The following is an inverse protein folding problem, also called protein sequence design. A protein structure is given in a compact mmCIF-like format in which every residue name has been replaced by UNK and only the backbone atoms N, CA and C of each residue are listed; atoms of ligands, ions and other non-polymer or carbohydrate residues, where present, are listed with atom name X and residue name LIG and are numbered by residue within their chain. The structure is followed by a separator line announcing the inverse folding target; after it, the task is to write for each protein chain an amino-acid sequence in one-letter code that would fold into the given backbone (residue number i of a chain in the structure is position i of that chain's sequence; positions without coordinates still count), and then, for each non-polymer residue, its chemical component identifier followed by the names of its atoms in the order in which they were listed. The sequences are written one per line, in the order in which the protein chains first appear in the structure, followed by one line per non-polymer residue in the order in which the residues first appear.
data_IF_512122150997
#
_entry.id   IF_512122150997
#
_cell.length_a   1.000
_cell.length_b   1.000
_cell.length_c   1.000
_cell.angle_alpha   90.00
_cell.angle_beta   90.00
_cell.angle_gamma   90.00
#
_symmetry.space_group_name_H-M   'P 1'
#
loop_
_entity.id
_entity.type
_entity.pdbx_description
1 polymer ?
#
# COMPACT_ATOMS: atom_id res chain seq x y z
N UNK A 1 -2.71 11.55 -41.16
CA UNK A 1 -1.96 10.84 -39.77
C UNK A 1 -1.08 11.82 -38.87
N UNK A 2 -0.48 12.68 -39.39
CA UNK A 2 -0.55 13.94 -38.88
C UNK A 2 -1.11 14.96 -37.74
N UNK A 3 -2.50 14.56 -38.40
CA UNK A 3 -3.78 15.42 -37.79
C UNK A 3 -4.13 14.50 -36.59
N UNK A 4 -4.07 13.49 -36.38
CA UNK A 4 -4.45 12.64 -35.45
C UNK A 4 -3.57 12.55 -34.39
N UNK A 5 -2.42 12.55 -34.49
CA UNK A 5 -1.24 12.39 -33.46
C UNK A 5 -1.14 13.62 -32.76
N UNK A 6 -1.23 14.67 -33.24
CA UNK A 6 -1.49 16.48 -33.24
C UNK A 6 -2.74 16.42 -32.34
N UNK A 7 -4.38 15.84 -32.60
CA UNK A 7 -5.39 15.66 -31.57
C UNK A 7 -5.23 15.03 -30.77
N UNK A 8 -4.05 13.89 -30.15
CA UNK A 8 -4.31 12.91 -29.33
C UNK A 8 -3.16 13.60 -28.64
N UNK A 9 -2.36 14.97 -28.29
CA UNK A 9 -1.19 15.97 -27.54
C UNK A 9 -2.25 16.93 -27.44
N UNK A 10 -2.87 17.76 -28.26
CA UNK A 10 -3.19 19.41 -27.76
C UNK A 10 -4.68 18.86 -27.19
N UNK A 11 -5.27 17.91 -27.26
CA UNK A 11 -6.50 17.40 -26.52
C UNK A 11 -6.45 16.89 -25.29
N UNK A 12 -5.40 16.06 -24.90
CA UNK A 12 -4.51 15.33 -23.38
C UNK A 12 -4.60 17.37 -22.54
N UNK A 13 -4.25 18.01 -22.90
CA UNK A 13 -3.72 19.47 -22.02
C UNK A 13 -4.66 19.91 -21.68
N UNK A 14 -5.22 20.84 -22.97
CA UNK A 14 -6.28 21.52 -22.87
C UNK A 14 -7.67 20.99 -22.83
N UNK A 15 -8.63 19.90 -22.93
CA UNK A 15 -9.55 19.77 -22.84
C UNK A 15 -9.64 18.98 -20.95
N UNK A 16 -7.99 18.54 -20.62
CA UNK A 16 -8.14 18.35 -19.29
C UNK A 16 -8.12 19.60 -18.21
N UNK A 17 -7.43 20.83 -19.04
CA UNK A 17 -7.36 21.84 -18.16
C UNK A 17 -8.82 22.63 -18.01
N UNK A 18 -9.76 22.50 -19.20
CA UNK A 18 -11.26 23.36 -19.40
C UNK A 18 -12.01 21.53 -18.66
N UNK A 19 -12.09 20.85 -18.47
CA UNK A 19 -12.96 19.79 -18.13
C UNK A 19 -12.38 20.22 -16.26
N UNK A 20 -11.10 20.15 -15.76
CA UNK A 20 -10.57 20.45 -13.94
C UNK A 20 -11.51 22.16 -13.97
N UNK A 21 -11.27 22.95 -14.52
CA UNK A 21 -11.91 24.25 -14.67
C UNK A 21 -13.56 24.12 -14.86
N UNK A 22 -14.37 23.35 -15.51
CA UNK A 22 -15.69 23.05 -15.36
C UNK A 22 -16.08 22.41 -14.67
N UNK A 23 -15.40 21.59 -14.12
CA UNK A 23 -15.93 20.71 -12.66
C UNK A 23 -16.83 19.64 -13.15
N UNK A 24 -16.99 19.24 -14.51
CA UNK A 24 -17.57 17.96 -15.15
C UNK A 24 -17.01 16.83 -15.42
N UNK A 25 -17.33 15.92 -14.83
CA UNK A 25 -16.85 14.31 -15.14
C UNK A 25 -15.57 13.61 -13.77
N UNK A 26 -14.55 13.29 -14.48
CA UNK A 26 -13.75 12.65 -13.38
C UNK A 26 -13.15 13.33 -12.21
N UNK A 27 -12.70 14.78 -12.93
CA UNK A 27 -12.76 16.11 -11.70
C UNK A 27 -13.41 16.25 -10.64
N UNK A 28 -14.76 16.41 -11.11
CA UNK A 28 -15.40 16.36 -9.67
C UNK A 28 -15.98 14.83 -9.21
N UNK A 29 -15.56 13.98 -9.30
CA UNK A 29 -15.21 12.58 -9.14
C UNK A 29 -14.69 12.19 -8.02
N UNK A 30 -13.32 13.00 -8.44
CA UNK A 30 -11.72 13.18 -7.71
C UNK A 30 -11.89 14.10 -6.35
N UNK A 31 -12.58 15.15 -6.86
CA UNK A 31 -12.90 16.52 -5.64
C UNK A 31 -13.69 15.64 -4.79
N UNK A 32 -15.21 15.03 -4.73
CA UNK A 32 -15.67 14.61 -4.11
C UNK A 32 -15.07 13.11 -3.08
N UNK A 33 -14.63 12.19 -3.89
CA UNK A 33 -13.86 10.80 -3.24
C UNK A 33 -12.80 11.60 -2.07
N UNK A 34 -11.70 12.64 -2.66
CA UNK A 34 -10.93 13.56 -1.61
C UNK A 34 -11.48 14.42 -0.30
N UNK A 35 -13.12 14.53 -0.55
CA UNK A 35 -13.67 15.00 0.93
C UNK A 35 -13.95 14.08 1.59
N UNK A 36 -14.48 13.10 0.94
CA UNK A 36 -14.78 11.93 1.77
C UNK A 36 -13.93 10.97 2.47
N UNK A 37 -12.51 10.75 1.81
CA UNK A 37 -11.70 10.66 2.44
C UNK A 37 -11.10 11.82 3.29
N UNK A 38 -11.14 13.28 3.53
CA UNK A 38 -10.11 13.96 4.02
C UNK A 38 -11.05 13.49 5.47
N UNK A 39 -12.39 13.79 5.22
CA UNK A 39 -13.80 13.59 6.21
C UNK A 39 -13.30 12.57 6.95
N UNK A 40 -13.03 11.02 6.38
CA UNK A 40 -12.93 9.92 6.73
C UNK A 40 -11.65 9.99 7.69
N UNK A 41 -10.54 10.63 7.16
CA UNK A 41 -9.13 10.85 8.17
C UNK A 41 -9.45 11.63 9.42
N UNK A 42 -9.94 12.71 9.17
CA UNK A 42 -10.24 13.16 10.56
C UNK A 42 -11.43 13.10 11.50
N UNK A 43 -12.17 11.83 11.36
CA UNK A 43 -12.79 11.26 12.28
C UNK A 43 -12.42 9.83 12.83
N UNK A 44 -11.33 9.26 12.45
CA UNK A 44 -10.67 9.09 12.47
C UNK A 44 -9.35 9.05 13.49
N UNK A 45 -8.55 10.38 13.25
CA UNK A 45 -7.87 10.70 14.23
C UNK A 45 -9.02 11.86 15.25
N UNK A 46 -9.87 12.03 15.49
CA UNK A 46 -10.41 12.72 16.30
C UNK A 46 -11.06 11.45 17.12
N UNK A 47 -11.62 10.39 16.95
CA UNK A 47 -11.92 9.00 17.72
C UNK A 47 -10.48 8.77 18.38
N UNK A 48 -9.24 8.88 17.99
CA UNK A 48 -8.31 8.46 18.24
C UNK A 48 -7.67 9.18 19.02
N UNK A 49 -7.61 10.50 19.19
CA UNK A 49 -7.48 11.65 20.17
C UNK A 49 -8.72 11.16 21.44
N UNK A 50 -9.68 10.63 21.43
CA UNK A 50 -10.31 10.83 22.21
C UNK A 50 -10.43 9.78 23.08
N UNK A 51 -10.14 8.39 22.37
CA UNK A 51 -9.47 7.49 23.30
C UNK A 51 -8.51 7.44 23.86
N UNK A 52 -7.10 8.59 23.64
CA UNK A 52 -6.30 8.91 24.22
C UNK A 52 -6.17 9.31 25.47
N UNK A 53 -7.62 10.63 25.18
CA UNK A 53 -8.25 11.07 26.62
C UNK A 53 -8.91 10.59 27.93
N UNK A 54 -9.22 9.60 27.08
CA UNK A 54 -10.11 8.59 28.30
C UNK A 54 -9.21 7.25 28.66
N UNK A 55 -7.84 7.24 28.54
CA UNK A 55 -7.42 5.63 28.61
C UNK A 55 -5.75 6.64 29.80
N UNK A 56 -6.18 5.45 30.70
CA UNK A 56 -4.50 6.03 31.31
C UNK A 56 -3.59 5.44 30.84
N UNK A 57 -2.38 6.56 30.72
CA UNK A 57 -0.94 6.37 30.50
C UNK A 57 -0.70 5.24 30.24
N UNK A 58 -1.01 4.25 30.93
CA UNK A 58 -0.27 2.92 31.69
C UNK A 58 -0.21 1.55 30.33
N UNK A 59 -1.46 1.68 29.27
CA UNK A 59 -1.25 0.42 28.16
C UNK A 59 -0.73 1.09 26.64
N UNK A 60 0.48 0.84 26.72
CA UNK A 60 1.78 1.42 25.99
C UNK A 60 1.20 0.29 24.70
N UNK A 61 0.19 0.39 24.11
CA UNK A 61 -0.16 -0.30 22.59
C UNK A 61 0.06 1.19 21.75
N UNK A 62 1.11 1.36 21.52
CA UNK A 62 2.17 2.85 20.74
C UNK A 62 1.57 2.33 19.15
N UNK A 63 0.04 2.55 18.81
CA UNK A 63 -0.24 2.54 17.50
C UNK A 63 0.92 3.76 16.58
N UNK A 64 0.91 3.11 15.09
CA UNK A 64 1.49 4.31 14.56
C UNK A 64 1.31 5.42 14.21
N UNK A 65 -0.06 6.02 14.05
CA UNK A 65 -0.56 7.21 14.18
C UNK A 65 -0.28 7.95 15.68
N UNK A 66 -0.69 7.27 16.73
CA UNK A 66 -0.41 7.86 18.15
C UNK A 66 1.12 8.02 18.02
N UNK A 67 2.14 7.28 17.96
CA UNK A 67 3.56 7.98 17.61
C UNK A 67 3.85 8.63 16.78
N UNK A 68 3.22 8.65 15.34
CA UNK A 68 3.17 9.88 14.47
C UNK A 68 3.24 11.07 15.13
N UNK A 69 1.79 11.50 16.07
CA UNK A 69 1.32 12.50 16.33
C UNK A 69 2.01 13.06 17.61
N UNK A 70 2.53 12.39 18.56
CA UNK A 70 4.04 12.72 19.37
C UNK A 70 4.90 13.18 18.86
N UNK A 71 5.48 12.60 17.93
CA UNK A 71 6.15 13.27 16.71
C UNK A 71 6.36 14.69 16.29
N UNK A 72 5.01 14.40 15.67
CA UNK A 72 4.74 15.91 15.22
C UNK A 72 4.31 17.05 16.27
N UNK A 73 3.74 16.90 17.58
CA UNK A 73 3.88 17.43 19.09
C UNK A 73 4.90 17.94 19.11
N UNK A 74 5.94 16.95 19.46
CA UNK A 74 7.18 17.17 19.72
C UNK A 74 8.21 18.19 18.57
N UNK A 75 7.91 18.31 16.84
CA UNK A 75 8.38 19.26 16.53
C UNK A 75 7.47 20.54 15.80
N UNK A 76 6.27 20.58 16.14
CA UNK A 76 5.88 21.93 15.50
C UNK A 76 5.75 23.60 16.39
N UNK A 77 6.67 24.22 16.24
CA UNK A 77 6.71 25.47 16.69
C UNK A 77 5.64 26.32 15.40
N UNK A 78 5.59 25.34 14.87
CA UNK A 78 4.16 25.97 13.79
C UNK A 78 2.96 25.54 13.65
N UNK A 79 2.15 26.43 12.97
CA UNK A 79 0.27 26.14 12.70
C UNK A 79 -0.20 24.55 13.01
N UNK A 80 -1.07 25.14 14.26
CA UNK A 80 -1.31 23.08 14.04
C UNK A 80 -2.23 22.43 12.80
N UNK A 81 -2.89 23.22 11.95
CA UNK A 81 -3.57 23.07 11.03
C UNK A 81 -2.87 22.49 9.73
N UNK A 82 -1.37 22.91 9.69
CA UNK A 82 -0.04 22.55 9.02
C UNK A 82 0.27 21.15 9.22
N UNK A 83 0.25 20.88 10.50
CA UNK A 83 0.66 19.45 11.03
C UNK A 83 -0.24 18.24 10.65
N UNK A 84 -1.51 18.57 10.84
CA UNK A 84 -2.72 18.01 10.87
C UNK A 84 -2.88 17.55 9.15
N UNK A 85 -2.85 18.29 8.43
CA UNK A 85 -2.68 18.03 6.92
C UNK A 85 -1.71 16.91 6.45
N UNK A 86 -0.06 17.23 6.92
CA UNK A 86 0.90 16.22 6.69
C UNK A 86 0.84 14.85 7.06
N UNK A 87 0.16 15.01 8.51
CA UNK A 87 -0.35 13.37 9.23
C UNK A 87 -1.47 12.95 8.27
N UNK A 88 -2.77 13.23 7.88
CA UNK A 88 -3.59 12.92 6.93
C UNK A 88 -3.08 12.48 5.55
N UNK A 89 -1.80 13.23 4.89
CA UNK A 89 -1.58 13.04 3.73
C UNK A 89 -1.04 11.37 3.93
N UNK A 90 0.22 11.59 4.87
CA UNK A 90 0.93 10.19 5.43
C UNK A 90 0.27 9.33 5.33
N UNK A 91 -0.58 9.15 6.13
CA UNK A 91 -1.71 8.09 6.61
C UNK A 91 -2.41 7.52 5.40
N UNK A 92 -2.90 8.51 4.10
CA UNK A 92 -3.41 7.73 3.10
C UNK A 92 -2.49 7.12 2.26
N UNK A 93 -1.10 8.03 2.24
CA UNK A 93 0.09 7.24 1.08
C UNK A 93 0.26 5.99 1.87
N UNK A 94 0.14 6.17 3.13
CA UNK A 94 0.48 4.12 3.68
C UNK A 94 -0.76 3.22 3.40
N UNK A 95 -1.67 4.03 3.94
CA UNK A 95 -3.20 2.98 3.15
C UNK A 95 -3.10 2.81 1.99
N UNK A 96 -2.77 3.16 1.12
CA UNK A 96 -2.89 3.14 -0.67
C UNK A 96 -1.65 2.50 -0.58
N UNK A 97 -0.48 2.50 -0.20
CA UNK A 97 0.62 1.87 -0.50
C UNK A 97 0.50 0.34 -0.57
N UNK A 98 -0.45 -0.32 0.89
CA UNK A 98 -0.32 -1.46 1.85
C UNK A 98 -1.23 -1.85 1.12
N UNK A 99 -2.77 -1.19 0.83
CA UNK A 99 -4.27 -2.02 0.33
C UNK A 99 -4.17 -2.67 -1.25
N UNK A 100 -3.30 -2.03 -1.83
CA UNK A 100 -3.32 -2.59 -3.56
C UNK A 100 -2.47 -3.78 -3.30
N UNK A 101 -1.32 -3.60 -2.39
CA UNK A 101 0.19 -4.52 -2.92
C UNK A 101 -0.91 -6.13 -1.54
N UNK A 102 -1.47 -5.61 -0.43
CA UNK A 102 -2.00 -6.96 0.19
C UNK A 102 -3.14 -7.91 -0.51
N UNK A 103 -4.11 -7.03 -0.98
CA UNK A 103 -5.13 -7.39 -2.06
C UNK A 103 -4.57 -8.30 -3.30
N UNK A 104 -3.73 -7.91 -3.49
CA UNK A 104 -3.40 -9.02 -4.77
C UNK A 104 -2.11 -10.14 -4.11
N UNK A 105 -1.67 -9.67 -3.29
CA UNK A 105 -1.12 -11.02 -2.72
C UNK A 105 -2.00 -11.90 -1.86
N UNK A 106 -3.24 -11.75 -1.71
CA UNK A 106 -3.97 -12.73 -1.02
C UNK A 106 -4.71 -13.16 -2.09
N UNK A 107 -5.11 -12.59 -3.32
CA UNK A 107 -5.88 -13.08 -4.65
C UNK A 107 -4.81 -13.92 -5.11
N UNK A 108 -3.81 -13.77 -5.28
CA UNK A 108 -2.80 -15.45 -5.76
C UNK A 108 -2.81 -16.05 -4.35
N UNK A 109 -2.47 -15.90 -3.14
CA UNK A 109 -2.43 -16.92 -2.10
C UNK A 109 -3.81 -17.65 -2.58
N UNK A 110 -5.26 -17.04 -2.31
CA UNK A 110 -6.65 -17.52 -2.35
C UNK A 110 -6.43 -18.52 -3.75
N UNK A 111 -5.88 -18.40 -4.66
CA UNK A 111 -6.14 -18.98 -6.16
C UNK A 111 -5.73 -20.30 -5.79
N UNK A 112 -3.59 -20.55 -5.16
CA UNK A 112 -2.69 -21.26 -4.89
C UNK A 112 -3.15 -22.49 -4.42
N UNK A 113 -4.36 -22.09 -3.39
CA UNK A 113 -4.59 -22.96 -2.42
C UNK A 113 -5.78 -23.77 -2.97
N UNK A 114 -6.79 -23.02 -3.98
CA UNK A 114 -8.00 -23.65 -4.15
C UNK A 114 -7.29 -24.19 -5.22
N UNK A 115 -6.28 -23.99 -5.91
CA UNK A 115 -5.87 -25.52 -7.39
C UNK A 115 -5.20 -26.21 -6.36
N UNK A 116 -4.54 -26.27 -5.21
CA UNK A 116 -3.69 -27.02 -4.11
C UNK A 116 -4.65 -27.78 -2.69
N UNK A 117 -5.22 -28.68 -2.97
CA UNK A 117 -6.29 -28.71 -2.16
C UNK A 117 -5.27 -29.56 -0.80
N UNK A 118 -4.58 -29.97 -1.12
CA UNK A 118 -3.38 -30.52 -0.47
C UNK A 118 -3.15 -29.87 0.85
N UNK A 119 -2.36 -28.56 0.23
CA UNK A 119 -1.86 -27.54 0.80
C UNK A 119 -2.86 -26.50 1.46
N UNK A 120 -4.06 -26.75 0.79
CA UNK A 120 -5.29 -25.92 1.97
C UNK A 120 -5.07 -26.73 3.09
N UNK A 121 -5.44 -27.91 3.19
CA UNK A 121 -5.60 -28.73 4.44
C UNK A 121 -4.46 -28.87 5.41
N UNK A 122 -3.15 -28.94 5.33
CA UNK A 122 -2.32 -28.60 5.62
C UNK A 122 -2.00 -27.09 6.72
N UNK A 123 -2.49 -26.41 5.75
CA UNK A 123 -2.62 -25.02 6.51
C UNK A 123 -3.73 -24.51 7.43
N UNK A 124 -5.28 -25.87 6.96
CA UNK A 124 -6.15 -25.39 8.47
C UNK A 124 -5.91 -25.98 9.18
N UNK A 125 -5.40 -27.40 8.93
CA UNK A 125 -4.49 -28.20 10.10
C UNK A 125 -3.70 -27.51 11.17
N UNK A 126 -2.73 -26.70 10.38
CA UNK A 126 -2.15 -25.72 11.43
C UNK A 126 -3.33 -25.25 12.03
N UNK A 127 -3.90 -24.26 11.66
CA UNK A 127 -4.80 -23.37 11.89
C UNK A 127 -5.22 -23.84 13.39
N UNK A 128 -5.81 -24.83 13.06
CA UNK A 128 -6.58 -25.45 13.93
C UNK A 128 -5.97 -25.93 15.77
N UNK A 129 -4.37 -25.74 15.30
CA UNK A 129 -3.93 -26.26 16.50
C UNK A 129 -4.22 -24.79 17.32
N UNK A 130 -4.00 -23.90 16.56
CA UNK A 130 -4.37 -22.53 17.76
C UNK A 130 -5.25 -21.72 18.19
N UNK A 131 -5.81 -22.35 17.02
CA UNK A 131 -7.69 -21.37 16.75
C UNK A 131 -8.45 -22.68 17.25
N UNK A 132 -8.96 -23.69 18.09
CA UNK A 132 -10.00 -24.21 17.33
C UNK A 132 -11.41 -23.77 17.59
N UNK A 133 -12.42 -24.87 16.71
CA UNK A 133 -13.15 -24.18 16.23
C UNK A 133 -14.49 -23.60 16.83
N UNK A 134 -15.18 -22.47 16.29
CA UNK A 134 -15.77 -21.63 17.52
C UNK A 134 -14.84 -20.14 17.70
N UNK A 135 -13.49 -20.59 18.29
CA UNK A 135 -13.19 -19.13 18.61
C UNK A 135 -12.18 -18.55 17.99
N UNK A 136 -12.61 -17.88 16.53
CA UNK A 136 -11.42 -17.41 15.44
C UNK A 136 -10.76 -15.94 15.77
N UNK A 137 -9.92 -16.63 17.13
CA UNK A 137 -9.54 -15.30 18.13
C UNK A 137 -8.35 -15.76 18.29
N UNK A 138 -7.18 -15.79 17.60
CA UNK A 138 -6.08 -15.27 18.45
C UNK A 138 -5.64 -14.70 19.41
N UNK A 139 -4.98 -14.88 20.34
CA UNK A 139 -4.59 -14.14 21.35
C UNK A 139 -3.38 -13.18 21.50
N UNK A 140 -2.91 -14.03 20.77
CA UNK A 140 -1.35 -13.42 20.91
C UNK A 140 -0.77 -13.12 19.24
N UNK A 141 0.22 -12.19 19.04
CA UNK A 141 1.50 -12.34 18.18
C UNK A 141 2.36 -13.20 18.35
N UNK A 142 2.31 -13.93 19.41
CA UNK A 142 3.22 -15.04 19.36
C UNK A 142 2.58 -16.60 18.84
N UNK A 143 1.36 -16.26 18.96
CA UNK A 143 0.55 -17.62 18.34
C UNK A 143 0.21 -17.78 16.83
N UNK A 144 0.54 -16.06 15.90
CA UNK A 144 0.77 -16.53 14.60
C UNK A 144 1.72 -16.39 14.07
N UNK A 145 2.87 -16.06 15.03
CA UNK A 145 4.48 -16.16 14.88
C UNK A 145 4.57 -18.08 14.89
N UNK A 146 3.97 -18.78 15.43
CA UNK A 146 4.08 -20.55 15.60
C UNK A 146 3.48 -20.80 13.91
N UNK A 147 2.32 -20.39 13.54
CA UNK A 147 1.79 -20.62 11.91
C UNK A 147 3.43 -20.77 10.96
N UNK A 148 4.20 -21.36 10.92
CA UNK A 148 5.32 -21.69 10.27
C UNK A 148 4.73 -22.24 8.55
N UNK A 149 3.88 -22.61 8.30
CA UNK A 149 3.02 -23.59 7.30
C UNK A 149 2.08 -22.42 6.40
N UNK A 150 1.44 -21.35 7.08
CA UNK A 150 0.76 -20.06 6.28
C UNK A 150 1.86 -18.88 6.09
N UNK A 151 2.76 -18.40 6.93
CA UNK A 151 4.28 -17.70 6.34
C UNK A 151 4.81 -18.56 5.29
N UNK A 152 5.02 -20.09 5.44
CA UNK A 152 5.47 -20.50 4.21
C UNK A 152 4.74 -20.05 2.56
N UNK A 153 3.48 -20.44 3.38
CA UNK A 153 2.60 -20.42 1.87
C UNK A 153 2.37 -18.56 1.20
N UNK A 154 2.37 -17.61 2.09
CA UNK A 154 2.07 -16.49 1.89
C UNK A 154 3.43 -15.89 1.21
N UNK A 155 5.06 -16.23 1.56
CA UNK A 155 6.44 -16.12 1.01
C UNK A 155 6.23 -17.15 -0.63
N UNK A 156 5.87 -17.65 -0.66
CA UNK A 156 5.68 -19.01 -2.02
C UNK A 156 4.59 -18.00 -2.67
N UNK A 157 3.93 -17.74 -2.04
CA UNK A 157 2.98 -16.62 -3.16
C UNK A 157 3.27 -15.50 -3.61
N UNK A 158 3.84 -14.69 -2.93
CA UNK A 158 5.00 -13.69 -3.43
C UNK A 158 6.20 -13.94 -4.29
N UNK A 159 6.96 -14.71 -3.71
CA UNK A 159 8.33 -15.25 -4.93
C UNK A 159 7.40 -15.47 -5.65
N UNK A 160 6.30 -16.47 -6.57
CA UNK A 160 5.74 -16.80 -7.76
C UNK A 160 4.74 -15.83 -7.97
N UNK A 161 4.46 -14.74 -7.47
CA UNK A 161 3.32 -13.57 -7.78
C UNK A 161 3.82 -12.50 -7.14
N UNK A 162 4.87 -11.20 -7.01
CA UNK A 162 5.22 -10.41 -6.54
C UNK A 162 4.21 -9.51 -6.97
N UNK A 163 3.39 -8.16 -5.74
CA UNK A 163 2.37 -7.61 -5.86
C UNK A 163 3.20 -6.38 -6.86
N UNK A 164 4.28 -5.87 -6.76
CA UNK A 164 5.20 -5.01 -7.60
C UNK A 164 5.78 -5.60 -8.62
N UNK A 165 5.18 -5.10 -9.40
CA UNK A 165 6.11 -5.99 -11.08
C UNK A 165 6.91 -5.15 -11.33
N UNK A 166 6.88 -3.73 -11.32
CA UNK A 166 8.08 -2.98 -11.62
C UNK A 166 8.20 -1.49 -10.98
N UNK A 167 8.85 -1.70 -10.08
CA UNK A 167 9.78 -0.33 -9.77
C UNK A 167 10.29 0.36 -10.91
N UNK A 168 9.57 1.39 -11.08
CA UNK A 168 10.37 2.93 -12.40
C UNK A 168 10.88 3.42 -11.14
N UNK A 169 12.25 3.21 -11.12
CA UNK A 169 13.34 4.23 -10.25
C UNK A 169 13.47 5.73 -11.33
N UNK A 170 12.65 6.43 -11.73
CA UNK A 170 12.89 7.81 -11.87
C UNK A 170 13.98 8.63 -12.15
N UNK A 171 15.04 7.87 -11.37
CA UNK A 171 16.55 8.21 -11.06
C UNK A 171 17.45 7.60 -11.74
N UNK A 172 18.40 8.65 -11.76
CA UNK A 172 19.87 8.02 -12.93
C UNK A 172 20.67 7.04 -11.45
N UNK A 173 20.55 6.08 -11.98
CA UNK A 173 21.27 4.70 -10.97
C UNK A 173 22.59 4.69 -11.60
N UNK A 174 23.48 5.72 -10.94
CA UNK A 174 25.19 5.72 -11.24
C UNK A 174 25.25 4.17 -10.69
N UNK A 175 25.34 3.26 -11.16
CA UNK A 175 25.86 2.02 -10.25
C UNK A 175 27.26 1.55 -10.85
N UNK A 176 28.31 1.63 -9.92
CA UNK A 176 29.69 0.89 -10.01
C UNK A 176 29.77 0.29 -10.85
N UNK A 177 31.20 0.28 -11.61
CA UNK A 177 31.61 -0.02 -12.94
C UNK A 177 31.84 -1.96 -12.94
N UNK A 178 31.09 -2.38 -11.75
CA UNK A 178 32.00 -3.80 -11.20
C UNK A 178 31.24 -4.70 -11.37
N UNK A 179 30.02 -4.93 -12.17
CA UNK A 179 28.81 -6.00 -12.07
C UNK A 179 29.11 -5.72 -13.45
N UNK A 180 28.66 -7.08 -13.82
CA UNK A 180 28.79 -7.50 -15.51
C UNK A 180 27.39 -7.20 -15.98
N UNK A 181 27.45 -5.95 -17.00
CA UNK A 181 26.39 -5.84 -17.59
C UNK A 181 26.19 -6.84 -18.56
N UNK A 182 24.62 -7.49 -18.57
CA UNK A 182 24.13 -7.69 -19.43
C UNK A 182 23.78 -6.71 -20.34
N UNK A 183 23.98 -6.19 -21.50
CA UNK A 183 23.53 -4.99 -22.26
C UNK A 183 22.30 -5.57 -23.32
N UNK A 184 21.25 -5.50 -22.55
CA UNK A 184 20.33 -5.00 -23.70
C UNK A 184 19.80 -3.64 -24.22
N UNK A 185 20.02 -3.80 -25.47
CA UNK A 185 20.14 -2.54 -26.35
C UNK A 185 18.90 -2.75 -26.96
N UNK A 186 17.94 -1.55 -26.95
CA UNK A 186 16.38 -1.62 -27.24
C UNK A 186 16.37 -0.29 -27.30
N UNK A 187 15.81 0.70 -28.18
CA UNK A 187 16.01 1.73 -28.57
C UNK A 187 14.74 3.04 -27.96
N UNK A 188 14.69 4.02 -27.73
CA UNK A 188 13.93 4.51 -27.34
C UNK A 188 12.57 4.70 -25.82
N UNK A 189 12.83 5.40 -24.96
CA UNK A 189 12.11 5.44 -24.05
C UNK A 189 12.16 3.99 -22.48
N UNK A 190 13.11 3.88 -22.02
CA UNK A 190 13.52 2.60 -21.42
C UNK A 190 12.96 2.64 -19.65
N UNK A 191 12.20 1.59 -19.77
CA UNK A 191 11.78 1.29 -18.31
C UNK A 191 12.42 -0.03 -17.98
N UNK A 192 13.03 0.61 -17.03
CA UNK A 192 13.91 -0.95 -16.71
C UNK A 192 13.20 -1.83 -15.48
N UNK A 193 12.67 -3.39 -16.08
CA UNK A 193 12.14 -4.00 -15.85
C UNK A 193 13.22 -4.83 -14.79
N UNK A 194 13.12 -4.64 -13.87
CA UNK A 194 14.31 -5.23 -12.96
C UNK A 194 13.30 -6.98 -12.75
N UNK A 195 13.36 -8.12 -13.37
CA UNK A 195 12.90 -9.01 -13.52
C UNK A 195 13.51 -9.49 -12.55
N UNK A 196 12.92 -9.74 -11.35
CA UNK A 196 13.18 -11.09 -9.74
C UNK A 196 13.16 -12.38 -10.07
N UNK A 197 13.81 -12.81 -11.30
CA UNK A 197 14.19 -14.22 -11.02
C UNK A 197 15.19 -15.10 -10.58
N UNK A 198 15.71 -15.32 -9.66
CA UNK A 198 16.54 -15.74 -8.69
C UNK A 198 15.95 -17.27 -8.85
N UNK A 199 16.83 -17.99 -9.47
CA UNK A 199 16.60 -19.77 -9.31
C UNK A 199 17.83 -20.49 -8.27
#
# INVERSE_FOLDING_TARGET
MEEAVMNRHIIQEICWKFQKWLQIGHEKKLRVAKQDVDQFLTDCISLKCQKLKVRNEEEEDLDLLTNYMKIMAEKSSDSEEISEKILKDELLNLAFAGKNAVSACLAWLFWLLATNPKEENKIRQEILKFSPVGKWKFSSTEELKKMVYLHGAICESLRLYPPVFAAQSSGEARYPSNWTTYQCKYQDSAILLFNGYFV
#
